data_IF_739854840648
#
_entry.id   IF_739854840648
#
_cell.length_a   1.000
_cell.length_b   1.000
_cell.length_c   1.000
_cell.angle_alpha   90.00
_cell.angle_beta   90.00
_cell.angle_gamma   90.00
#
_symmetry.space_group_name_H-M   'P 1'
#
loop_
_entity.id
_entity.type
_entity.pdbx_description
1 polymer ?
#
# COMPACT_ATOMS: atom_id res chain seq x y z
N UNK A 1 25.70 5.09 3.23
CA UNK A 1 25.46 4.02 2.79
C UNK A 1 23.67 4.29 1.57
N UNK A 2 22.68 4.67 2.26
CA UNK A 2 21.69 4.61 0.69
C UNK A 2 21.85 5.41 -0.21
N UNK A 3 22.03 6.89 0.35
CA UNK A 3 22.36 8.33 -0.47
C UNK A 3 23.65 7.62 -1.53
N UNK A 4 24.81 6.96 -0.54
CA UNK A 4 25.96 7.18 -1.66
C UNK A 4 25.80 5.97 -2.52
N UNK A 5 24.80 5.32 -2.10
CA UNK A 5 24.83 3.95 -3.50
C UNK A 5 23.80 3.79 -4.51
N UNK A 6 22.63 4.96 -4.00
CA UNK A 6 22.22 5.57 -5.35
C UNK A 6 22.34 6.42 -6.51
N UNK A 7 23.30 7.64 -5.48
CA UNK A 7 23.30 8.82 -6.22
C UNK A 7 22.14 9.84 -5.90
N UNK A 8 20.79 9.10 -5.04
CA UNK A 8 19.98 10.19 -4.86
C UNK A 8 19.70 10.86 -3.89
N UNK A 9 19.43 12.63 -3.77
CA UNK A 9 19.65 12.62 -2.72
C UNK A 9 18.61 12.62 -1.73
N UNK A 10 18.43 12.57 -0.41
CA UNK A 10 17.59 12.39 0.43
C UNK A 10 16.19 12.67 0.59
N UNK A 11 16.57 14.42 0.25
CA UNK A 11 15.17 14.41 -0.28
C UNK A 11 14.10 14.16 -1.39
N UNK A 12 15.17 13.05 -2.21
CA UNK A 12 13.96 12.19 -3.31
C UNK A 12 14.08 10.92 -3.16
N UNK A 13 14.77 10.66 -2.19
CA UNK A 13 14.62 8.73 -1.64
C UNK A 13 13.74 8.57 -0.39
N UNK A 14 13.48 7.39 -1.28
CA UNK A 14 12.46 6.61 0.00
C UNK A 14 13.49 5.81 0.60
N UNK A 15 13.53 6.09 1.84
CA UNK A 15 14.20 5.24 2.51
C UNK A 15 13.59 4.93 4.16
N UNK A 16 12.06 5.22 4.14
CA UNK A 16 10.94 4.91 4.75
C UNK A 16 11.51 3.23 5.73
N UNK A 17 11.67 2.55 4.79
CA UNK A 17 11.96 0.85 5.43
C UNK A 17 12.81 0.63 6.01
N UNK A 18 14.13 2.14 5.50
CA UNK A 18 15.22 1.54 7.02
C UNK A 18 15.16 2.71 7.98
N UNK A 19 14.81 3.86 7.85
CA UNK A 19 14.57 5.01 9.09
C UNK A 19 13.33 5.74 9.28
N UNK A 20 12.25 5.20 9.02
CA UNK A 20 10.97 5.76 8.19
C UNK A 20 10.79 7.10 8.10
N UNK A 21 11.56 7.87 7.19
CA UNK A 21 11.55 9.30 6.60
C UNK A 21 11.09 8.58 4.90
N UNK A 22 9.78 9.19 4.95
CA UNK A 22 9.07 9.69 3.91
C UNK A 22 9.92 10.77 2.58
N UNK A 23 10.31 10.78 1.61
CA UNK A 23 10.76 12.08 1.37
C UNK A 23 9.21 12.99 0.73
N UNK A 24 8.31 12.50 0.57
CA UNK A 24 6.77 13.12 0.46
C UNK A 24 6.32 12.75 1.59
N UNK A 25 5.67 13.86 2.33
CA UNK A 25 4.18 13.55 3.33
C UNK A 25 3.60 12.60 3.37
N UNK A 26 3.52 11.87 4.35
CA UNK A 26 2.22 10.58 4.23
C UNK A 26 1.09 11.64 4.36
N UNK A 27 -0.11 11.00 4.19
CA UNK A 27 -1.23 11.85 4.39
C UNK A 27 -2.12 11.31 5.85
N UNK A 28 -2.96 11.97 5.89
CA UNK A 28 -3.45 11.22 7.26
C UNK A 28 -3.60 9.84 7.38
N UNK A 29 -3.60 9.06 8.99
CA UNK A 29 -3.94 7.53 8.84
C UNK A 29 -4.96 7.56 8.35
N UNK A 30 -6.49 8.38 8.92
CA UNK A 30 -7.64 8.27 8.37
C UNK A 30 -8.25 8.40 7.31
N UNK A 31 -7.02 8.49 6.43
CA UNK A 31 -7.33 8.46 4.94
C UNK A 31 -6.51 7.17 4.27
N UNK A 32 -5.32 6.17 4.80
CA UNK A 32 -4.93 5.46 4.20
C UNK A 32 -5.48 4.03 4.61
N UNK A 33 -5.59 2.94 3.86
CA UNK A 33 -5.74 1.70 3.63
C UNK A 33 -7.14 1.26 4.51
N UNK A 34 -8.38 2.38 4.61
CA UNK A 34 -9.82 1.78 4.88
C UNK A 34 -10.09 1.81 3.62
N UNK A 35 -10.61 2.69 2.82
CA UNK A 35 -11.22 2.45 1.39
C UNK A 35 -10.71 1.54 0.69
N UNK A 36 -9.52 1.23 0.88
CA UNK A 36 -8.84 0.40 0.17
C UNK A 36 -9.15 -1.63 0.45
N UNK A 37 -9.31 -1.37 1.37
CA UNK A 37 -10.04 -2.56 2.29
C UNK A 37 -11.33 -2.41 2.30
N UNK A 38 -12.15 -1.73 2.47
CA UNK A 38 -13.57 -1.71 2.03
C UNK A 38 -13.87 -1.97 -0.15
N UNK A 39 -12.85 -0.93 -0.39
CA UNK A 39 -13.17 -2.10 -2.11
C UNK A 39 -12.55 -3.51 -1.88
N UNK A 40 -11.33 -4.23 -1.42
CA UNK A 40 -11.34 -5.39 -1.23
C UNK A 40 -12.22 -6.11 -0.60
N UNK A 41 -12.65 -5.51 1.08
CA UNK A 41 -13.93 -6.78 1.28
C UNK A 41 -14.88 -6.73 0.24
N UNK A 42 -15.06 -5.72 -0.64
CA UNK A 42 -16.74 -5.74 -1.47
C UNK A 42 -16.31 -6.83 -2.50
N UNK A 43 -15.11 -6.73 -3.26
CA UNK A 43 -15.21 -7.97 -4.25
C UNK A 43 -14.77 -9.27 -3.73
N UNK A 44 -14.31 -9.34 -2.27
CA UNK A 44 -14.16 -11.03 -1.84
C UNK A 44 -15.29 -11.12 -1.69
N UNK A 45 -16.70 -10.37 -0.73
CA UNK A 45 -17.80 -10.72 -0.84
C UNK A 45 -18.57 -10.85 -2.11
N UNK A 46 -18.44 -10.56 -3.37
CA UNK A 46 -18.93 -10.65 -4.93
C UNK A 46 -18.02 -11.85 -4.98
N UNK A 47 -17.28 -12.03 -5.13
CA UNK A 47 -16.70 -13.64 -5.00
C UNK A 47 -16.77 -14.73 -4.92
N UNK A 48 -17.07 -14.70 -3.46
CA UNK A 48 -17.59 -16.09 -2.61
C UNK A 48 -19.42 -16.35 -3.07
N UNK A 49 -20.16 -15.57 -3.67
CA UNK A 49 -21.14 -15.70 -4.23
C UNK A 49 -21.30 -16.40 -5.37
N UNK A 50 -20.06 -16.54 -6.65
CA UNK A 50 -19.70 -17.08 -7.33
C UNK A 50 -19.03 -18.16 -7.96
N UNK A 51 -18.68 -18.85 -6.24
CA UNK A 51 -17.89 -20.25 -5.93
C UNK A 51 -19.16 -20.84 -5.78
N UNK A 52 -20.20 -20.94 -5.59
CA UNK A 52 -21.33 -21.77 -5.46
C UNK A 52 -21.80 -22.48 -6.49
N UNK A 53 -21.35 -21.62 -7.66
CA UNK A 53 -22.13 -22.04 -9.25
C UNK A 53 -21.08 -23.13 -10.40
N UNK A 54 -19.72 -22.67 -9.63
CA UNK A 54 -18.65 -23.04 -10.39
C UNK A 54 -17.99 -24.71 -9.78
N UNK A 55 -18.58 -25.26 -8.95
CA UNK A 55 -18.56 -26.37 -8.29
C UNK A 55 -19.70 -27.41 -8.05
N UNK A 56 -19.70 -28.54 -9.49
CA UNK A 56 -20.31 -29.39 -9.18
C UNK A 56 -19.89 -30.48 -7.93
#
# INVERSE_FOLDING_TARGET
ELVEATGVPKDSLCRACFDGVYPLPIPEPSIMGKHLLEGLQKRVSSTTDIDELQHP
#
